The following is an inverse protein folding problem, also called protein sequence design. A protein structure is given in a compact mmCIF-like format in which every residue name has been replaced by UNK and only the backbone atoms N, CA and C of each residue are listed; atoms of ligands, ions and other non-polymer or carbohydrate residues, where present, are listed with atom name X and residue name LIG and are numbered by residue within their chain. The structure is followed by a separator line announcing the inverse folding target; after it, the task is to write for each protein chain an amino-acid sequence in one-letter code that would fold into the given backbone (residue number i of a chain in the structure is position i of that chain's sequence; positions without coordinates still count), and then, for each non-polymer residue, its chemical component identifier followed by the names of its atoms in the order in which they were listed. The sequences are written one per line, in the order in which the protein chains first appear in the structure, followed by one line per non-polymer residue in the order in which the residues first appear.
data_IF_343492594030
#
_entry.id   IF_343492594030
#
_cell.length_a   1.000
_cell.length_b   1.000
_cell.length_c   1.000
_cell.angle_alpha   90.00
_cell.angle_beta   90.00
_cell.angle_gamma   90.00
#
_symmetry.space_group_name_H-M   'P 1'
#
loop_
_entity.id
_entity.type
_entity.pdbx_description
1 polymer ?
#
# COMPACT_ATOMS: atom_id res chain seq x y z
N UNK A 1 8.12 12.56 -10.56
CA UNK A 1 7.03 11.59 -9.92
C UNK A 1 7.56 11.60 -8.84
N UNK A 2 6.49 11.45 -7.46
CA UNK A 2 6.92 11.78 -6.18
C UNK A 2 7.67 10.20 -5.94
N UNK A 3 8.43 10.70 -4.83
CA UNK A 3 9.27 9.76 -4.54
C UNK A 3 8.68 9.09 -3.37
N UNK A 4 7.80 8.03 -3.76
CA UNK A 4 6.86 7.05 -2.46
C UNK A 4 7.36 5.58 -2.48
N UNK A 5 7.61 5.99 -1.03
CA UNK A 5 8.34 4.60 -0.42
C UNK A 5 7.40 3.54 -0.34
N UNK A 6 7.94 2.11 -0.33
CA UNK A 6 6.75 1.13 0.60
C UNK A 6 7.64 0.88 2.15
N UNK A 7 6.63 0.62 2.95
CA UNK A 7 6.88 -0.15 4.34
C UNK A 7 6.40 -1.30 4.40
N UNK A 8 6.82 -2.54 4.62
CA UNK A 8 6.91 -3.98 4.80
C UNK A 8 7.04 -4.39 6.33
N UNK A 9 6.32 -4.56 7.37
CA UNK A 9 5.90 -5.14 8.42
C UNK A 9 5.48 -6.20 8.58
N UNK A 10 6.65 -7.42 8.97
CA UNK A 10 6.10 -8.26 9.55
C UNK A 10 5.91 -8.65 11.14
N UNK A 11 5.28 -8.37 11.44
CA UNK A 11 4.85 -8.17 13.07
C UNK A 11 4.98 -9.41 13.88
N UNK A 12 4.93 -10.67 13.09
CA UNK A 12 5.31 -12.07 13.77
C UNK A 12 6.93 -12.18 13.99
N UNK A 13 7.49 -11.61 12.88
CA UNK A 13 9.13 -11.81 13.03
C UNK A 13 9.64 -10.38 13.39
N UNK A 14 9.03 -9.18 13.56
CA UNK A 14 9.59 -7.82 14.08
C UNK A 14 10.22 -7.38 12.91
N UNK A 15 9.98 -7.44 11.99
CA UNK A 15 10.96 -6.73 10.65
C UNK A 15 10.63 -5.56 9.94
N UNK A 16 11.46 -4.85 9.52
CA UNK A 16 10.84 -3.78 8.89
C UNK A 16 12.05 -3.88 8.18
N UNK A 17 11.01 -3.29 6.39
CA UNK A 17 11.68 -3.49 4.92
C UNK A 17 11.06 -2.03 4.85
N UNK A 18 12.20 -1.32 4.04
CA UNK A 18 11.43 0.06 3.33
C UNK A 18 12.07 -0.31 1.79
N UNK A 19 11.08 -0.56 0.75
CA UNK A 19 11.43 -0.03 -0.50
C UNK A 19 10.94 0.79 -1.31
N UNK A 20 11.40 1.17 -2.29
CA UNK A 20 10.75 1.98 -3.45
C UNK A 20 10.12 1.35 -4.28
N UNK A 21 8.65 2.22 -4.30
CA UNK A 21 7.81 1.61 -5.05
C UNK A 21 8.29 2.34 -6.80
N UNK A 22 8.14 1.15 -7.54
CA UNK A 22 8.62 1.06 -9.21
C UNK A 22 7.70 2.30 -9.84
N UNK A 23 8.76 3.32 -10.27
CA UNK A 23 7.87 4.18 -11.23
C UNK A 23 6.83 3.31 -12.35
N UNK A 24 6.70 2.45 -13.46
CA UNK A 24 5.68 1.98 -13.45
C UNK A 24 4.69 1.37 -12.81
N UNK A 25 4.46 1.19 -11.70
CA UNK A 25 3.55 1.15 -10.91
C UNK A 25 2.47 2.20 -10.44
N UNK A 26 3.61 3.43 -10.02
CA UNK A 26 2.76 4.93 -9.56
C UNK A 26 2.24 5.20 -11.12
N UNK A 27 2.72 5.52 -12.42
CA UNK A 27 2.10 5.81 -13.11
C UNK A 27 0.49 4.83 -13.36
N UNK A 28 0.68 3.51 -12.85
CA UNK A 28 -0.25 2.32 -13.75
C UNK A 28 -1.41 3.03 -12.22
N UNK A 29 -0.88 2.85 -11.28
CA UNK A 29 -1.86 2.82 -10.01
C UNK A 29 -2.25 4.01 -9.16
N UNK A 30 -1.50 4.98 -9.22
CA UNK A 30 -0.95 6.39 -8.51
C UNK A 30 -1.28 6.28 -7.73
N UNK A 31 -1.80 6.32 -6.97
CA UNK A 31 -1.77 5.66 -5.10
C UNK A 31 -3.04 5.47 -4.47
N UNK A 32 -2.95 5.20 -3.28
CA UNK A 32 -3.83 5.06 -2.51
C UNK A 32 -4.37 3.16 -2.32
N UNK A 33 -6.13 3.22 -2.66
CA UNK A 33 -6.91 1.78 -3.21
C UNK A 33 -6.03 1.21 -4.11
N UNK A 34 -5.46 2.24 -5.35
CA UNK A 34 -5.14 1.39 -6.87
C UNK A 34 -3.78 0.47 -6.23
N UNK A 35 -2.93 1.43 -5.30
CA UNK A 35 -0.96 0.43 -5.25
C UNK A 35 -1.81 -0.43 -3.87
N UNK A 36 -2.71 -0.03 -2.96
CA UNK A 36 -3.20 -1.50 -2.45
C UNK A 36 -3.51 -2.49 -2.96
N UNK A 37 -4.67 -2.22 -3.87
CA UNK A 37 -5.33 -3.61 -4.81
C UNK A 37 -4.07 -3.84 -5.54
N UNK A 38 -3.29 -3.54 -5.77
CA UNK A 38 -1.93 -4.51 -6.63
C UNK A 38 -1.36 -5.07 -5.76
N UNK A 39 -0.85 -4.48 -4.68
CA UNK A 39 -0.32 -4.95 -3.31
C UNK A 39 -1.23 -6.17 -2.77
N UNK A 40 -2.42 -6.08 -2.38
CA UNK A 40 -3.33 -7.08 -1.98
C UNK A 40 -3.34 -8.48 -3.09
N UNK A 41 -3.43 -7.77 -4.11
CA UNK A 41 -3.59 -9.39 -5.25
C UNK A 41 -1.78 -9.76 -5.51
N UNK A 42 -0.53 -9.47 -5.32
CA UNK A 42 0.13 -9.94 -5.32
C UNK A 42 0.63 -10.73 -3.80
N UNK A 43 0.31 -9.98 -2.85
CA UNK A 43 0.61 -10.30 -1.24
C UNK A 43 -0.44 -11.68 -1.11
N UNK A 44 -1.19 -11.76 -1.23
CA UNK A 44 -2.60 -12.81 -0.45
C UNK A 44 -2.76 -13.67 -1.49
N UNK A 45 -3.41 -15.19 -0.90
CA UNK A 45 -3.72 -16.22 -2.20
C UNK A 45 -5.39 -16.01 -2.00
N UNK A 46 -6.16 -16.24 -3.38
CA UNK A 46 -7.50 -16.58 -3.21
C UNK A 46 -8.01 -17.54 -2.13
N UNK A 47 -9.17 -17.12 -1.30
CA UNK A 47 -9.60 -18.06 -0.35
C UNK A 47 -8.90 -18.12 1.24
N UNK A 48 -7.61 -17.22 1.32
CA UNK A 48 -6.86 -16.97 2.12
C UNK A 48 -8.05 -16.59 3.58
N UNK A 49 -7.76 -17.24 4.61
CA UNK A 49 -8.75 -16.75 6.07
C UNK A 49 -8.33 -15.20 6.56
N UNK A 50 -9.34 -14.12 6.43
CA UNK A 50 -9.01 -12.68 7.04
C UNK A 50 -8.50 -12.90 8.20
N UNK A 51 -8.84 -13.46 8.92
CA UNK A 51 -7.96 -13.52 10.16
C UNK A 51 -6.33 -13.91 10.54
N UNK A 52 -6.21 -15.18 9.44
CA UNK A 52 -4.65 -15.17 9.33
C UNK A 52 -3.71 -14.25 9.79
N UNK A 53 -2.47 -14.80 10.23
CA UNK A 53 -1.39 -13.40 10.22
C UNK A 53 -0.42 -13.65 8.70
N UNK A 54 -1.29 -14.56 7.75
CA UNK A 54 -0.86 -14.48 6.30
C UNK A 54 -1.59 -13.68 5.54
N UNK A 55 -2.65 -12.73 5.75
CA UNK A 55 -3.52 -11.99 5.63
C UNK A 55 -2.53 -10.69 5.82
N UNK A 56 -2.75 -9.55 5.14
CA UNK A 56 -2.15 -8.42 5.08
C UNK A 56 -2.43 -7.03 5.24
N UNK A 57 -2.93 -6.17 5.96
CA UNK A 57 -3.23 -5.13 6.23
C UNK A 57 -2.86 -4.04 5.64
N UNK A 58 -3.25 -2.97 4.48
CA UNK A 58 -1.87 -2.18 4.38
C UNK A 58 -3.19 -0.42 3.78
N UNK A 59 -1.86 0.41 4.60
CA UNK A 59 -2.59 1.73 4.86
C UNK A 59 -1.45 2.45 3.77
N UNK A 60 -2.94 2.88 2.53
CA UNK A 60 -2.38 3.62 0.87
C UNK A 60 -2.68 5.52 1.42
N UNK A 61 -1.37 6.11 1.14
CA UNK A 61 -1.80 7.26 0.82
C UNK A 61 -2.20 7.74 -0.33
N UNK A 62 -3.15 8.32 -0.80
CA UNK A 62 -3.79 9.22 -1.99
C UNK A 62 -2.79 9.58 -2.75
N UNK A 63 -2.83 9.86 -3.90
CA UNK A 63 -1.81 10.31 -4.89
C UNK A 63 -0.95 11.73 -4.67
N UNK A 64 -2.18 12.57 -4.57
CA UNK A 64 -2.07 13.94 -3.74
C UNK A 64 -2.19 14.36 -2.72
N UNK A 65 -1.98 12.85 -1.47
CA UNK A 65 -2.11 13.32 0.11
C UNK A 65 -0.75 13.87 0.11
N UNK A 66 -1.30 15.36 0.93
CA UNK A 66 0.19 15.85 1.93
C UNK A 66 0.45 17.27 0.91
N UNK A 67 -0.12 17.28 0.00
CA UNK A 67 -0.11 18.43 -1.06
C UNK A 67 -0.64 19.66 -0.98
N UNK A 68 -0.52 20.93 -1.55
CA UNK A 68 -2.01 22.09 -1.32
C UNK A 68 -3.10 21.69 -1.50
N UNK A 69 -3.45 20.57 -2.73
CA UNK A 69 -4.58 20.24 -3.63
C UNK A 69 -5.83 20.25 -2.58
N UNK A 70 -6.83 20.97 -2.37
CA UNK A 70 -8.00 21.05 -2.02
C UNK A 70 -8.75 19.53 -1.40
N UNK A 71 -8.92 19.10 0.11
CA UNK A 71 -9.35 17.72 -0.04
C UNK A 71 -8.16 16.93 0.38
N UNK A 72 -7.07 16.97 -0.47
CA UNK A 72 -6.40 15.96 -0.29
C UNK A 72 -5.36 15.29 1.09
N UNK A 73 -6.04 14.99 1.60
CA UNK A 73 -6.10 14.78 2.74
C UNK A 73 -6.24 12.86 3.51
N UNK A 74 -7.25 12.35 2.64
CA UNK A 74 -7.42 11.09 2.30
C UNK A 74 -6.73 10.25 2.21
N UNK A 75 -6.57 8.92 3.03
CA UNK A 75 -5.71 7.88 2.69
C UNK A 75 -7.10 6.16 2.77
N UNK A 76 -6.40 5.26 2.32
CA UNK A 76 -7.30 4.13 2.58
C UNK A 76 -6.70 2.77 3.13
N UNK A 77 -7.53 2.27 3.91
CA UNK A 77 -6.91 0.99 4.58
C UNK A 77 -7.71 0.07 3.65
N UNK A 78 -6.57 -1.31 3.19
CA UNK A 78 -7.25 -2.66 2.33
C UNK A 78 -7.13 -3.67 3.43
N UNK A 79 -7.69 -4.45 2.99
CA UNK A 79 -6.83 -6.22 3.47
C UNK A 79 -7.33 -7.18 2.82
#
# INVERSE_FOLDING_TARGET
MFNRKLGIIDLSKKKISIKQTPNPLKKLFLGGRGLNSYYLYKMIKPGIDPFSPDNVLIFGTGFLTGTLVPNSSRFNVSA
#
